data_IF_101084295127
#
_entry.id   IF_101084295127
#
_cell.length_a   1.000
_cell.length_b   1.000
_cell.length_c   1.000
_cell.angle_alpha   90.00
_cell.angle_beta   90.00
_cell.angle_gamma   90.00
#
_symmetry.space_group_name_H-M   'P 1'
#
loop_
_entity.id
_entity.type
_entity.pdbx_description
1 polymer ?
#
# COMPACT_ATOMS: atom_id res chain seq x y z
N UNK A 1 -19.91 -15.35 -74.60
CA UNK A 1 -20.50 -16.46 -74.85
C UNK A 1 -21.98 -16.23 -74.57
N UNK A 2 -22.88 -16.20 -75.22
CA UNK A 2 -24.54 -16.00 -75.61
C UNK A 2 -24.91 -17.53 -75.00
N UNK A 3 -25.95 -17.49 -73.99
CA UNK A 3 -26.95 -18.25 -74.45
C UNK A 3 -28.31 -18.20 -73.41
N UNK A 4 -29.10 -17.13 -74.16
CA UNK A 4 -30.81 -17.35 -73.38
C UNK A 4 -31.25 -18.85 -73.91
N UNK A 5 -32.30 -19.49 -73.52
CA UNK A 5 -33.36 -20.34 -73.60
C UNK A 5 -34.41 -20.29 -72.67
N UNK A 6 -35.67 -19.86 -73.80
CA UNK A 6 -37.05 -19.16 -72.95
C UNK A 6 -38.00 -20.45 -72.68
N UNK A 7 -39.00 -20.78 -72.45
CA UNK A 7 -39.95 -20.02 -71.78
C UNK A 7 -41.35 -20.94 -71.55
N UNK A 8 -42.65 -21.30 -71.19
CA UNK A 8 -44.17 -19.84 -71.42
C UNK A 8 -44.62 -20.01 -70.21
N UNK A 9 -45.96 -19.58 -69.84
CA UNK A 9 -47.26 -19.52 -70.12
C UNK A 9 -47.95 -19.12 -68.84
N UNK A 10 -49.14 -18.25 -69.41
CA UNK A 10 -50.44 -17.42 -69.02
C UNK A 10 -51.20 -18.37 -68.39
N UNK A 11 -52.86 -18.37 -67.88
CA UNK A 11 -53.43 -17.62 -67.76
C UNK A 11 -54.07 -17.93 -66.21
N UNK A 12 -54.99 -16.70 -65.88
CA UNK A 12 -56.45 -17.05 -64.76
C UNK A 12 -56.35 -17.01 -63.64
N UNK A 13 -56.95 -16.37 -62.93
CA UNK A 13 -58.34 -16.07 -62.40
C UNK A 13 -58.63 -16.45 -60.96
N UNK A 14 -59.35 -16.00 -60.07
CA UNK A 14 -60.40 -16.52 -59.15
C UNK A 14 -59.78 -16.39 -57.61
N UNK A 15 -60.74 -15.08 -57.12
CA UNK A 15 -61.02 -15.33 -55.19
C UNK A 15 -60.88 -16.45 -54.46
N UNK A 16 -60.48 -15.88 -53.00
CA UNK A 16 -61.10 -15.90 -51.87
C UNK A 16 -60.23 -15.17 -50.98
N UNK A 17 -60.97 -15.45 -49.34
CA UNK A 17 -60.55 -13.97 -48.27
C UNK A 17 -59.88 -14.82 -46.91
N UNK A 18 -59.69 -14.48 -46.10
CA UNK A 18 -59.13 -14.01 -44.86
C UNK A 18 -58.07 -14.26 -44.28
N UNK A 19 -56.92 -13.35 -43.90
CA UNK A 19 -57.04 -13.90 -42.41
C UNK A 19 -55.55 -12.22 -42.08
N UNK A 20 -55.82 -11.50 -40.86
CA UNK A 20 -55.23 -10.54 -40.09
C UNK A 20 -54.03 -11.09 -40.27
N UNK A 21 -52.72 -10.06 -39.82
CA UNK A 21 -52.44 -10.16 -38.74
C UNK A 21 -51.37 -8.63 -38.87
N UNK A 22 -50.96 -8.25 -37.64
CA UNK A 22 -50.12 -7.18 -37.30
C UNK A 22 -48.74 -6.19 -37.73
N UNK A 23 -49.50 -4.93 -37.46
CA UNK A 23 -48.27 -3.85 -37.91
C UNK A 23 -46.77 -4.34 -37.04
N UNK A 24 -46.04 -3.63 -37.34
CA UNK A 24 -44.47 -4.06 -36.56
C UNK A 24 -44.43 -2.58 -36.01
N UNK A 25 -44.84 -2.23 -34.61
CA UNK A 25 -44.32 -1.10 -33.65
C UNK A 25 -42.87 -0.84 -33.76
N UNK A 26 -42.49 0.23 -34.20
CA UNK A 26 -41.52 0.48 -33.60
C UNK A 26 -40.82 1.19 -32.68
N UNK A 27 -40.60 0.77 -31.71
CA UNK A 27 -40.10 0.71 -30.42
C UNK A 27 -38.41 1.88 -30.88
N UNK A 28 -38.61 3.11 -30.26
CA UNK A 28 -37.42 3.91 -30.10
C UNK A 28 -36.22 3.02 -29.14
N UNK A 29 -35.17 2.78 -30.25
CA UNK A 29 -34.50 1.43 -29.32
C UNK A 29 -33.46 2.83 -29.10
N UNK A 30 -33.39 4.68 -29.18
CA UNK A 30 -32.13 5.58 -29.58
C UNK A 30 -31.94 5.81 -27.49
N UNK A 31 -33.07 6.10 -26.88
CA UNK A 31 -33.08 6.35 -25.51
C UNK A 31 -32.78 5.58 -24.93
N UNK A 32 -33.09 4.15 -24.62
CA UNK A 32 -32.20 2.60 -24.08
C UNK A 32 -31.59 2.70 -24.06
N UNK A 33 -29.75 3.07 -25.20
CA UNK A 33 -28.86 2.91 -25.54
C UNK A 33 -28.18 3.63 -24.90
N UNK A 34 -28.92 5.18 -24.60
CA UNK A 34 -27.83 6.17 -24.26
C UNK A 34 -28.23 6.43 -22.86
N UNK A 35 -29.34 5.74 -22.14
CA UNK A 35 -29.86 5.64 -20.48
C UNK A 35 -29.28 4.20 -20.04
N UNK A 36 -28.80 3.24 -20.95
CA UNK A 36 -27.76 2.12 -20.32
C UNK A 36 -26.03 2.61 -20.35
N UNK A 37 -25.84 3.43 -21.19
CA UNK A 37 -24.59 4.08 -21.73
C UNK A 37 -24.00 4.91 -19.96
N UNK A 38 -25.47 5.99 -19.97
CA UNK A 38 -25.26 6.45 -18.83
C UNK A 38 -25.44 5.76 -17.63
N UNK A 39 -25.85 4.98 -16.98
CA UNK A 39 -25.51 4.02 -16.05
C UNK A 39 -24.65 3.05 -15.71
N UNK A 40 -24.24 2.90 -17.35
CA UNK A 40 -22.84 2.42 -17.12
C UNK A 40 -21.63 3.08 -16.22
N UNK A 41 -21.75 4.21 -16.96
CA UNK A 41 -20.50 5.24 -16.49
C UNK A 41 -20.87 5.77 -15.13
N UNK A 42 -22.16 5.78 -15.00
CA UNK A 42 -22.53 6.04 -13.10
C UNK A 42 -22.03 4.97 -12.62
N UNK A 43 -22.50 3.87 -12.77
CA UNK A 43 -21.61 2.44 -12.23
C UNK A 43 -20.29 2.39 -11.98
N UNK A 44 -19.62 2.24 -13.09
CA UNK A 44 -18.30 3.30 -13.09
C UNK A 44 -17.36 3.98 -12.41
N UNK A 45 -17.94 5.09 -12.30
CA UNK A 45 -17.58 6.22 -11.34
C UNK A 45 -17.97 5.81 -9.66
N UNK A 46 -18.85 5.23 -9.34
CA UNK A 46 -19.32 4.79 -8.24
C UNK A 46 -18.05 3.50 -7.63
N UNK A 47 -17.38 2.66 -8.88
CA UNK A 47 -16.33 1.97 -8.21
C UNK A 47 -14.97 2.50 -7.67
N UNK A 48 -14.80 3.49 -7.97
CA UNK A 48 -13.37 4.47 -7.66
C UNK A 48 -13.32 4.76 -6.08
N UNK A 49 -13.92 4.43 -4.86
CA UNK A 49 -13.38 4.55 -4.03
C UNK A 49 -12.90 3.59 -3.41
N UNK A 50 -11.99 2.76 -4.06
CA UNK A 50 -10.94 2.33 -2.89
C UNK A 50 -10.28 2.98 -1.81
N UNK A 51 -11.28 3.11 -0.60
CA UNK A 51 -10.75 3.66 0.59
C UNK A 51 -9.10 2.96 0.95
N UNK A 52 -7.97 3.84 0.69
CA UNK A 52 -7.01 2.85 1.59
C UNK A 52 -6.95 3.61 2.73
N UNK A 53 -7.09 2.40 3.67
CA UNK A 53 -6.92 2.77 4.82
C UNK A 53 -5.58 3.30 5.62
N UNK A 54 -5.39 3.91 5.98
CA UNK A 54 -3.99 5.06 6.99
C UNK A 54 -3.25 3.72 7.17
N UNK A 55 -1.91 3.55 6.74
CA UNK A 55 -1.03 3.06 7.00
C UNK A 55 0.53 3.69 7.27
N UNK A 56 1.43 3.54 7.93
CA UNK A 56 2.61 3.56 8.10
C UNK A 56 3.20 2.68 6.92
N UNK A 57 4.49 2.99 5.84
CA UNK A 57 5.68 2.08 5.73
C UNK A 57 5.87 1.29 6.23
N UNK A 58 6.20 -0.19 5.52
CA UNK A 58 5.91 -1.19 5.97
C UNK A 58 7.28 -1.79 7.12
N UNK A 59 8.39 -0.60 7.14
CA UNK A 59 9.34 -1.13 7.81
C UNK A 59 8.85 -0.22 9.17
N UNK A 60 8.31 0.46 9.47
CA UNK A 60 7.78 1.31 10.80
C UNK A 60 6.84 0.35 11.42
N UNK A 61 7.54 0.54 12.94
CA UNK A 61 7.07 -0.63 13.99
C UNK A 61 7.10 -0.26 15.18
N UNK A 62 7.29 -0.43 16.01
CA UNK A 62 7.02 -0.65 17.74
C UNK A 62 9.01 -0.64 17.76
N UNK A 63 9.98 -0.73 18.81
CA UNK A 63 11.12 -0.08 19.15
C UNK A 63 11.49 -0.01 18.05
N UNK A 64 11.69 0.70 17.31
CA UNK A 64 12.39 1.27 15.97
C UNK A 64 12.84 2.59 16.28
N UNK A 65 14.14 3.09 15.38
CA UNK A 65 14.88 3.98 15.72
C UNK A 65 14.87 4.88 14.73
N UNK A 66 14.17 5.96 14.86
CA UNK A 66 14.13 7.23 13.85
C UNK A 66 15.48 8.19 14.24
N UNK A 67 15.62 8.61 12.93
CA UNK A 67 17.26 9.58 12.78
C UNK A 67 17.30 10.79 13.19
N UNK A 68 18.22 10.57 14.49
CA UNK A 68 18.19 12.22 15.80
C UNK A 68 18.74 13.02 15.13
N UNK A 69 18.67 14.16 15.85
CA UNK A 69 19.71 15.49 15.34
C UNK A 69 21.22 15.54 14.94
N UNK A 70 21.55 16.49 13.89
CA UNK A 70 20.75 17.46 13.58
C UNK A 70 19.83 17.20 12.60
N UNK A 71 19.74 15.41 12.04
CA UNK A 71 19.16 15.56 11.12
C UNK A 71 17.39 15.36 11.58
N UNK A 72 16.71 15.27 10.24
CA UNK A 72 15.00 15.35 10.58
C UNK A 72 14.89 13.96 10.31
N UNK A 73 13.87 13.25 11.23
CA UNK A 73 13.10 11.84 10.88
C UNK A 73 11.97 12.18 9.69
N UNK A 74 12.04 11.61 8.49
CA UNK A 74 10.61 11.71 7.57
C UNK A 74 10.20 10.71 7.80
N UNK A 75 8.87 10.99 8.23
CA UNK A 75 7.35 9.71 8.16
C UNK A 75 6.94 9.46 7.21
N UNK A 76 6.53 8.25 6.41
CA UNK A 76 5.54 8.23 5.51
C UNK A 76 4.79 7.28 5.60
N UNK A 77 3.89 7.20 4.40
CA UNK A 77 2.46 6.06 4.73
C UNK A 77 1.96 6.03 3.75
N UNK A 78 0.89 5.40 3.43
CA UNK A 78 -0.72 5.51 2.34
C UNK A 78 -1.70 5.87 3.11
N UNK A 79 -2.57 6.28 2.31
CA UNK A 79 -3.88 6.78 3.46
C UNK A 79 -4.73 6.98 1.73
N UNK A 80 -6.27 7.43 2.45
CA UNK A 80 -7.22 7.69 1.32
C UNK A 80 -7.03 8.91 1.07
N UNK A 81 -7.40 9.01 -0.50
CA UNK A 81 -6.80 10.35 -0.85
C UNK A 81 -7.45 11.48 -0.66
N UNK A 82 -6.65 12.54 -0.21
CA UNK A 82 -7.40 13.65 -0.38
C UNK A 82 -7.26 14.13 1.75
N UNK A 83 -7.76 12.57 2.43
CA UNK A 83 -7.21 12.77 3.79
C UNK A 83 -5.97 13.62 4.32
N UNK A 84 -6.82 14.28 5.87
CA UNK A 84 -5.15 14.49 6.34
C UNK A 84 -4.53 14.22 7.24
N UNK A 85 -3.71 13.86 7.28
CA UNK A 85 -3.07 13.30 8.65
C UNK A 85 -1.86 14.43 9.43
N UNK A 86 -2.47 13.69 10.22
CA UNK A 86 -1.15 14.50 11.67
C UNK A 86 -0.60 13.81 11.96
N UNK A 87 0.96 13.75 12.66
CA UNK A 87 1.42 13.15 13.41
C UNK A 87 2.23 13.81 14.49
N UNK A 88 1.89 12.84 15.44
CA UNK A 88 2.55 13.33 17.56
C UNK A 88 3.78 12.96 17.46
N UNK A 89 4.54 13.48 18.36
CA UNK A 89 5.07 12.79 19.59
C UNK A 89 5.11 12.87 20.78
N UNK A 90 5.33 11.92 21.86
CA UNK A 90 4.69 12.13 22.83
C UNK A 90 6.20 11.36 23.49
N UNK A 91 6.88 11.93 24.48
CA UNK A 91 7.90 11.53 25.68
C UNK A 91 8.81 12.56 26.07
N UNK A 92 10.10 12.46 26.05
CA UNK A 92 11.10 13.64 26.80
C UNK A 92 10.86 14.53 26.57
N UNK A 93 10.01 14.73 24.39
CA UNK A 93 9.78 16.03 23.80
C UNK A 93 8.13 15.88 23.35
N UNK A 94 7.44 16.88 23.56
CA UNK A 94 6.19 16.84 22.28
C UNK A 94 6.56 17.07 21.38
N UNK A 95 6.01 17.25 20.43
CA UNK A 95 5.77 17.79 19.04
C UNK A 95 4.35 17.44 18.19
N UNK A 96 3.98 18.46 17.41
CA UNK A 96 3.35 17.77 16.85
C UNK A 96 2.79 18.14 15.48
N UNK A 97 2.95 17.99 14.39
CA UNK A 97 3.17 18.26 12.72
C UNK A 97 1.77 19.06 12.99
N UNK A 98 2.20 20.22 11.68
CA UNK A 98 0.75 20.49 10.57
C UNK A 98 -0.11 19.29 9.74
N UNK A 99 -0.89 19.35 9.80
CA UNK A 99 -1.70 18.35 8.66
C UNK A 99 -0.87 18.34 7.59
N UNK A 100 -0.86 17.06 7.35
CA UNK A 100 -0.39 16.86 5.73
C UNK A 100 -1.46 16.43 4.70
N UNK A 101 -1.71 16.62 3.62
CA UNK A 101 -2.63 16.32 2.70
C UNK A 101 -2.08 14.75 2.10
N UNK A 102 -2.96 13.81 1.71
CA UNK A 102 -2.64 12.68 0.94
C UNK A 102 -2.82 12.66 -0.55
N UNK A 103 -1.79 12.64 -1.37
CA UNK A 103 -1.83 12.47 -3.16
C UNK A 103 -1.34 11.81 -3.11
N UNK A 104 -1.72 11.29 -4.23
CA UNK A 104 -1.48 9.66 -5.00
C UNK A 104 -1.40 8.50 -3.85
N UNK A 105 -2.19 8.87 -2.76
CA UNK A 105 -2.59 7.80 -2.15
C UNK A 105 -1.44 7.45 -1.06
N UNK A 106 -0.49 8.76 -1.06
CA UNK A 106 0.83 8.57 -0.12
C UNK A 106 0.56 9.91 0.87
N UNK A 107 1.19 10.15 1.92
CA UNK A 107 1.32 11.24 2.64
C UNK A 107 2.89 10.97 3.05
N UNK A 108 3.47 12.32 3.91
CA UNK A 108 5.21 12.25 4.05
C UNK A 108 5.27 13.41 5.06
N UNK A 109 5.62 13.02 5.96
CA UNK A 109 6.04 14.70 7.10
C UNK A 109 7.66 14.41 7.36
N UNK A 110 8.14 15.59 7.41
CA UNK A 110 9.24 15.52 7.92
C UNK A 110 9.01 16.26 9.69
N UNK A 111 9.78 15.52 10.81
CA UNK A 111 9.59 16.09 12.10
C UNK A 111 10.80 17.00 11.71
N UNK A 112 10.57 17.80 13.40
CA UNK A 112 11.80 18.80 14.10
C UNK A 112 12.78 17.95 14.42
N UNK A 113 14.14 18.49 13.89
CA UNK A 113 15.08 17.78 14.85
C UNK A 113 14.79 17.08 16.25
N UNK A 114 15.24 15.97 16.66
CA UNK A 114 14.84 15.75 18.10
C UNK A 114 16.18 15.09 18.64
N UNK A 115 16.96 15.31 19.86
CA UNK A 115 17.71 14.93 20.31
C UNK A 115 17.40 13.32 20.72
N UNK A 116 18.86 12.41 20.70
CA UNK A 116 19.19 11.46 20.80
C UNK A 116 18.42 10.88 22.14
N UNK A 117 17.94 9.77 21.93
CA UNK A 117 17.55 8.95 23.19
C UNK A 117 15.76 8.72 22.79
N UNK A 118 15.30 8.63 23.80
CA UNK A 118 13.80 7.98 24.54
C UNK A 118 13.41 7.24 25.27
N UNK A 119 12.45 6.22 25.54
CA UNK A 119 11.66 6.09 24.84
C UNK A 119 10.39 7.31 24.17
N UNK A 120 9.85 7.34 23.15
CA UNK A 120 8.66 8.48 22.46
C UNK A 120 7.83 7.72 22.21
N UNK A 121 6.52 7.51 22.24
CA UNK A 121 5.49 7.52 21.23
C UNK A 121 5.23 8.56 20.38
N UNK A 122 4.67 7.78 18.75
CA UNK A 122 4.87 8.55 17.69
C UNK A 122 2.77 7.56 17.43
N UNK A 123 2.06 9.10 17.32
CA UNK A 123 0.68 8.81 16.73
C UNK A 123 0.63 9.22 15.98
N UNK A 124 0.08 8.87 14.56
CA UNK A 124 -0.17 9.31 13.19
C UNK A 124 -1.70 8.60 13.17
N UNK A 125 -2.43 10.14 13.15
CA UNK A 125 -4.08 9.85 12.85
C UNK A 125 -4.44 10.93 11.67
N UNK A 126 -5.91 9.93 10.90
CA UNK A 126 -6.08 11.04 10.26
C UNK A 126 -7.60 11.09 10.62
N UNK A 127 -8.90 11.76 10.05
CA UNK A 127 -10.25 12.24 10.38
C UNK A 127 -10.99 10.77 11.28
N UNK A 128 -10.48 9.69 10.34
CA UNK A 128 -11.46 8.35 10.86
C UNK A 128 -10.27 6.89 11.11
N UNK A 129 -8.98 7.23 11.59
CA UNK A 129 -8.37 6.18 11.96
C UNK A 129 -7.10 6.72 12.49
N UNK A 130 -5.89 5.72 13.67
CA UNK A 130 -5.27 6.20 14.24
C UNK A 130 -4.14 5.11 14.15
N UNK A 131 -2.93 5.37 13.80
CA UNK A 131 -1.90 4.37 14.16
C UNK A 131 -0.90 4.93 14.63
N UNK A 132 -0.57 3.75 16.17
CA UNK A 132 0.35 4.26 17.16
C UNK A 132 1.75 3.32 17.05
N UNK A 133 2.53 3.70 17.41
CA UNK A 133 4.12 3.34 17.45
C UNK A 133 5.38 3.46 19.03
N UNK A 134 4.84 2.67 19.68
CA UNK A 134 5.52 2.79 20.86
C UNK A 134 7.22 2.42 21.32
N UNK A 135 7.74 2.95 22.04
CA UNK A 135 9.19 2.29 22.55
C UNK A 135 10.11 2.94 21.53
N UNK A 136 9.93 3.85 20.24
CA UNK A 136 10.76 4.66 19.50
C UNK A 136 11.67 5.23 20.17
N UNK A 137 12.81 4.90 19.91
CA UNK A 137 14.28 6.14 19.52
C UNK A 137 14.78 6.85 18.75
N UNK A 138 14.95 8.17 19.25
CA UNK A 138 16.15 8.90 18.35
C UNK A 138 17.30 8.74 18.13
N UNK A 139 18.11 8.44 17.35
CA UNK A 139 19.67 8.13 17.21
C UNK A 139 20.20 7.67 16.12
N UNK A 140 21.13 6.96 15.54
CA UNK A 140 21.90 6.70 13.83
C UNK A 140 21.21 5.53 13.74
N UNK A 141 20.70 5.54 12.45
CA UNK A 141 20.39 4.58 12.14
C UNK A 141 21.10 4.18 10.37
N UNK A 142 21.80 2.64 10.74
CA UNK A 142 22.41 2.14 10.04
C UNK A 142 21.94 1.02 8.96
N UNK A 143 22.15 1.19 7.90
CA UNK A 143 22.00 0.48 6.42
C UNK A 143 22.92 -0.81 6.34
N UNK A 144 22.77 -1.96 6.87
CA UNK A 144 23.71 -2.88 6.51
C UNK A 144 23.80 -3.44 5.70
N UNK A 145 24.19 -3.12 4.44
CA UNK A 145 23.76 -4.32 3.10
C UNK A 145 25.67 -4.99 2.51
N UNK A 146 25.73 -6.31 1.76
CA UNK A 146 26.88 -6.40 1.82
C UNK A 146 26.55 -8.31 0.91
N UNK A 147 27.40 -8.91 1.09
CA UNK A 147 27.46 -10.12 0.65
C UNK A 147 26.76 -10.78 1.42
N UNK A 148 26.89 -12.45 1.76
CA UNK A 148 26.00 -13.51 2.70
C UNK A 148 26.23 -13.28 3.97
N UNK A 149 27.62 -12.73 4.13
CA UNK A 149 28.26 -12.97 5.71
C UNK A 149 27.51 -12.11 6.44
N UNK A 150 27.28 -10.83 5.62
CA UNK A 150 26.36 -9.76 6.64
C UNK A 150 25.23 -10.50 6.92
N UNK A 151 24.33 -11.13 6.67
CA UNK A 151 23.69 -11.85 7.49
C UNK A 151 23.67 -13.41 7.78
N UNK A 152 24.75 -13.40 8.78
CA UNK A 152 25.24 -14.50 9.87
C UNK A 152 24.42 -14.28 11.06
N UNK A 153 24.05 -15.73 11.34
CA UNK A 153 23.41 -15.83 12.24
C UNK A 153 23.63 -15.79 13.79
N UNK A 154 23.21 -15.14 14.53
CA UNK A 154 23.82 -15.01 16.03
C UNK A 154 24.13 -16.90 16.39
N UNK A 155 23.35 -17.99 16.20
CA UNK A 155 23.50 -19.33 17.09
C UNK A 155 25.08 -19.76 15.99
N UNK A 156 25.22 -19.17 15.00
CA UNK A 156 26.43 -19.65 14.08
C UNK A 156 27.75 -19.31 14.38
N UNK A 157 27.73 -18.02 15.09
CA UNK A 157 29.39 -17.82 15.36
C UNK A 157 29.82 -18.55 16.30
N UNK A 158 30.93 -17.96 16.44
CA UNK A 158 32.22 -18.62 17.88
C UNK A 158 31.51 -17.94 19.13
N UNK A 159 31.44 -19.06 20.19
CA UNK A 159 30.85 -18.48 21.24
C UNK A 159 29.22 -17.65 21.12
N UNK A 160 28.41 -17.87 20.31
CA UNK A 160 27.14 -17.38 20.21
C UNK A 160 26.34 -17.56 21.64
N UNK A 161 26.61 -18.15 22.90
CA UNK A 161 25.55 -18.11 23.82
C UNK A 161 26.22 -17.24 24.96
N UNK A 162 27.25 -16.99 25.08
CA UNK A 162 28.40 -15.86 25.39
C UNK A 162 27.90 -14.65 25.29
N UNK A 163 28.09 -14.54 23.65
CA UNK A 163 27.61 -13.03 23.03
C UNK A 163 26.18 -12.78 23.10
N UNK A 164 25.32 -13.72 23.04
CA UNK A 164 23.64 -13.49 23.07
C UNK A 164 23.01 -13.27 24.93
N UNK A 165 24.08 -13.77 25.67
CA UNK A 165 23.83 -13.00 27.22
C UNK A 165 24.62 -11.86 27.48
N UNK A 166 24.92 -10.98 26.32
CA UNK A 166 25.32 -9.49 26.33
C UNK A 166 24.53 -8.78 25.94
N UNK A 167 23.86 -9.23 24.75
CA UNK A 167 22.90 -8.39 24.44
C UNK A 167 21.52 -7.53 24.91
N UNK A 168 21.26 -8.10 26.16
CA UNK A 168 20.34 -7.17 27.57
C UNK A 168 21.49 -6.27 27.92
N UNK A 169 22.80 -5.83 27.79
CA UNK A 169 23.40 -4.92 27.86
C UNK A 169 23.57 -4.01 26.79
N UNK A 170 23.05 -3.87 25.92
CA UNK A 170 22.81 -2.67 24.71
C UNK A 170 21.26 -2.89 24.78
N UNK A 171 20.83 -2.47 25.66
CA UNK A 171 18.96 -2.49 25.43
C UNK A 171 19.03 -1.11 23.88
N UNK A 172 19.25 -0.02 23.47
CA UNK A 172 18.89 0.80 22.66
C UNK A 172 19.19 0.25 21.28
N UNK A 173 20.29 -0.80 20.99
CA UNK A 173 20.61 -1.40 19.62
C UNK A 173 19.29 -2.19 19.45
N UNK A 174 18.39 -1.74 18.22
CA UNK A 174 17.49 -2.14 17.70
C UNK A 174 17.61 -3.06 16.33
N UNK A 175 17.57 -4.42 16.26
CA UNK A 175 17.87 -4.72 14.99
C UNK A 175 16.59 -5.13 14.06
N UNK A 176 16.57 -4.72 12.82
CA UNK A 176 15.91 -5.18 11.43
C UNK A 176 16.20 -5.30 10.68
N UNK A 177 15.23 -5.96 9.72
CA UNK A 177 15.64 -6.84 8.52
C UNK A 177 14.64 -7.21 7.79
N UNK A 178 14.68 -6.53 6.54
CA UNK A 178 14.12 -6.58 5.26
C UNK A 178 14.36 -8.32 4.93
N UNK A 179 13.13 -8.60 4.37
CA UNK A 179 13.34 -9.74 3.57
C UNK A 179 14.06 -10.02 2.31
N UNK A 180 14.58 -11.01 2.04
CA UNK A 180 15.31 -10.90 1.18
C UNK A 180 14.11 -11.90 -0.14
N UNK A 181 13.77 -10.65 -1.32
CA UNK A 181 12.64 -10.29 -2.10
C UNK A 181 13.82 -9.44 -3.40
N UNK A 182 13.40 -10.20 -4.22
CA UNK A 182 13.55 -9.88 -5.77
C UNK A 182 12.68 -9.19 -6.60
N UNK A 183 12.91 -7.76 -7.22
CA UNK A 183 12.09 -7.01 -8.09
C UNK A 183 12.96 -6.54 -8.99
N UNK A 184 12.18 -6.91 -10.31
CA UNK A 184 12.85 -6.08 -11.48
C UNK A 184 12.70 -4.75 -11.31
N UNK A 185 11.21 -3.96 -10.30
CA UNK A 185 10.95 -3.06 -10.53
C UNK A 185 11.38 -2.00 -9.34
N UNK A 186 11.68 -0.70 -9.19
CA UNK A 186 11.56 0.00 -8.08
C UNK A 186 10.29 -0.37 -7.33
N UNK A 187 10.44 -0.60 -5.96
CA UNK A 187 9.60 -0.82 -4.68
C UNK A 187 9.70 0.63 -3.77
N UNK A 188 8.33 1.36 -3.86
CA UNK A 188 8.49 2.20 -2.79
C UNK A 188 8.64 1.64 -1.61
N UNK A 189 8.29 1.02 -1.11
CA UNK A 189 7.55 0.08 -0.12
C UNK A 189 8.44 -1.22 0.15
N UNK A 190 8.90 -1.83 1.21
CA UNK A 190 9.14 -3.78 1.21
C UNK A 190 8.74 -4.25 0.94
N UNK A 191 8.34 -5.48 0.18
CA UNK A 191 6.89 -6.01 0.30
C UNK A 191 7.10 -7.20 1.39
N UNK A 192 8.78 -7.53 2.28
CA UNK A 192 7.87 -8.11 3.50
C UNK A 192 9.15 -7.75 4.50
N UNK A 193 9.26 -7.77 5.70
CA UNK A 193 9.94 -7.50 6.82
C UNK A 193 10.32 -8.91 7.07
N UNK A 194 11.34 -9.42 7.75
CA UNK A 194 11.81 -10.65 7.65
C UNK A 194 11.85 -10.62 9.47
N UNK A 195 12.49 -9.57 9.86
CA UNK A 195 12.57 -9.34 12.05
C UNK A 195 12.18 -8.22 11.68
N UNK A 196 11.38 -8.16 12.17
CA UNK A 196 10.72 -6.40 12.90
C UNK A 196 11.68 -5.46 13.77
N UNK A 197 11.83 -4.61 14.10
CA UNK A 197 12.43 -3.81 14.89
C UNK A 197 12.18 -4.42 16.28
N UNK A 198 12.97 -4.98 17.14
CA UNK A 198 12.97 -4.97 18.64
C UNK A 198 14.43 -5.18 19.33
N UNK A 199 13.99 -5.36 20.90
CA UNK A 199 14.67 -5.25 22.09
C UNK A 199 15.90 -6.57 21.44
N UNK A 200 16.97 -6.33 21.76
CA UNK A 200 18.23 -7.26 21.76
C UNK A 200 18.02 -7.94 22.97
N UNK A 201 17.81 -9.41 23.08
CA UNK A 201 17.56 -10.61 23.76
C UNK A 201 17.71 -11.64 23.47
N UNK A 202 18.12 -12.90 24.10
CA UNK A 202 19.04 -13.49 23.84
C UNK A 202 18.10 -14.90 22.62
N UNK A 203 16.66 -14.66 23.02
CA UNK A 203 15.72 -14.97 22.02
C UNK A 203 15.47 -14.46 20.34
N UNK A 204 15.48 -12.68 19.90
CA UNK A 204 15.31 -12.12 19.54
C UNK A 204 16.44 -11.31 18.64
N UNK A 205 17.67 -11.81 19.24
CA UNK A 205 19.15 -10.94 18.57
C UNK A 205 19.70 -12.42 17.44
N UNK A 206 19.00 -12.50 16.47
CA UNK A 206 19.39 -13.38 15.49
C UNK A 206 20.50 -13.26 14.10
N UNK A 207 21.11 -12.04 14.15
CA UNK A 207 21.72 -11.75 13.06
C UNK A 207 23.05 -11.12 13.92
N UNK A 208 24.27 -11.79 13.33
CA UNK A 208 25.15 -11.40 13.72
C UNK A 208 25.69 -9.76 12.39
N UNK A 209 26.29 -8.74 13.05
CA UNK A 209 26.82 -7.71 12.22
C UNK A 209 28.63 -7.69 12.30
N UNK A 210 29.43 -7.73 10.95
CA UNK A 210 30.49 -7.85 10.40
C UNK A 210 30.46 -6.45 10.27
#
# INVERSE_FOLDING_TARGET
>A
MCTEIFPPYCPRVLKTVIKASCTPVFVCQSGVMFLTLCALFVLSACLHCCDAQLRLASYYGDHMVLQKSPARAVLWGYGPEGAHVTVSLSGPTQQRTSPVTVTEGIWRVTLDPVEPGGPYMVNVSSETSTVNMTDVLFGDVWLCGGQSNMRFHMSTIFNASSELALAPKYPHVRPFQAALNVSETELLDLIQVQIPWSVPTAGKTRIFLI
#
